data_IF_588004040554
#
_entry.id   IF_588004040554
#
_cell.length_a   1.000
_cell.length_b   1.000
_cell.length_c   1.000
_cell.angle_alpha   90.00
_cell.angle_beta   90.00
_cell.angle_gamma   90.00
#
_symmetry.space_group_name_H-M   'P 1'
#
loop_
_entity.id
_entity.type
_entity.pdbx_description
1 polymer ?
#
# COMPACT_ATOMS: atom_id res chain seq x y z
N UNK A 1 31.54 -6.24 46.45
CA UNK A 1 30.06 -6.39 45.39
C UNK A 1 31.51 -6.31 44.44
N UNK A 2 31.93 -7.39 44.01
CA UNK A 2 32.90 -6.97 42.26
C UNK A 2 32.14 -6.52 41.06
N UNK A 3 32.96 -5.68 40.36
CA UNK A 3 32.47 -4.89 38.70
C UNK A 3 31.76 -5.52 37.92
N UNK A 4 32.16 -7.14 37.86
CA UNK A 4 31.62 -8.20 37.14
C UNK A 4 29.94 -8.85 37.66
N UNK A 5 29.32 -8.39 38.95
CA UNK A 5 28.08 -8.65 39.13
C UNK A 5 27.33 -7.47 39.03
N UNK A 6 28.09 -6.68 39.19
CA UNK A 6 27.37 -5.46 38.83
C UNK A 6 26.95 -5.34 37.04
N UNK A 7 27.77 -5.29 36.40
CA UNK A 7 27.61 -5.74 34.95
C UNK A 7 26.76 -7.09 34.49
N UNK A 8 26.70 -8.06 35.53
CA UNK A 8 25.66 -9.09 34.92
C UNK A 8 24.44 -8.65 35.11
N UNK A 9 24.02 -8.47 36.56
CA UNK A 9 23.10 -7.53 36.83
C UNK A 9 22.21 -6.36 35.95
N UNK A 10 23.24 -5.48 35.24
CA UNK A 10 22.83 -4.94 34.64
C UNK A 10 22.59 -5.62 32.93
N UNK A 11 23.14 -6.21 32.75
CA UNK A 11 23.16 -7.09 31.14
C UNK A 11 21.66 -7.91 31.61
N UNK A 12 20.96 -8.22 32.55
CA UNK A 12 19.86 -8.83 32.57
C UNK A 12 18.72 -8.50 32.77
N UNK A 13 18.77 -6.98 33.70
CA UNK A 13 18.18 -5.65 33.22
C UNK A 13 17.84 -4.81 31.77
N UNK A 14 19.02 -5.16 31.31
CA UNK A 14 18.61 -4.56 29.70
C UNK A 14 18.42 -5.61 28.94
N UNK A 15 18.94 -6.35 28.92
CA UNK A 15 18.04 -7.73 28.05
C UNK A 15 16.51 -8.05 28.09
N UNK A 16 15.95 -7.81 29.38
CA UNK A 16 14.73 -7.61 29.75
C UNK A 16 14.21 -6.50 29.37
N UNK A 17 14.68 -5.31 29.39
CA UNK A 17 14.37 -3.87 28.84
C UNK A 17 13.83 -4.32 27.17
N UNK A 18 15.03 -4.58 26.42
CA UNK A 18 14.95 -5.00 25.23
C UNK A 18 13.62 -5.87 24.82
N UNK A 19 13.85 -6.97 25.45
CA UNK A 19 12.31 -8.30 25.07
C UNK A 19 11.22 -7.41 25.56
N UNK A 20 10.65 -6.41 26.25
CA UNK A 20 9.94 -6.00 26.87
C UNK A 20 9.92 -5.00 25.15
N UNK A 21 10.55 -4.01 24.97
CA UNK A 21 10.45 -3.14 24.36
C UNK A 21 9.70 -4.01 22.85
N UNK A 22 10.71 -5.12 22.27
CA UNK A 22 10.55 -5.87 21.18
C UNK A 22 9.35 -6.19 21.40
N UNK A 23 9.06 -7.19 22.30
CA UNK A 23 7.10 -7.58 22.18
C UNK A 23 5.92 -6.61 22.30
N UNK A 24 6.30 -5.38 22.77
CA UNK A 24 5.22 -4.48 22.91
C UNK A 24 4.88 -3.63 21.64
N UNK A 25 6.70 -3.33 20.87
CA UNK A 25 6.28 -2.89 19.35
C UNK A 25 6.62 -3.92 18.44
N UNK A 26 6.63 -5.16 18.52
CA UNK A 26 6.91 -6.14 18.07
C UNK A 26 5.75 -6.04 15.88
N UNK A 27 5.00 -5.36 16.58
CA UNK A 27 3.58 -4.98 14.99
C UNK A 27 3.76 -3.19 14.48
N UNK A 28 4.82 -2.75 15.22
CA UNK A 28 5.59 -1.61 14.49
C UNK A 28 6.70 -0.97 13.43
N UNK A 29 6.10 -1.18 12.50
CA UNK A 29 6.75 -1.02 11.46
C UNK A 29 7.49 0.26 11.48
N UNK A 30 8.76 0.57 11.15
CA UNK A 30 9.95 2.12 11.43
C UNK A 30 9.47 2.95 10.58
N UNK A 31 8.34 3.31 10.73
CA UNK A 31 7.80 4.17 9.51
C UNK A 31 8.21 5.94 9.93
N UNK A 32 9.07 5.72 10.75
CA UNK A 32 9.49 7.08 11.03
C UNK A 32 10.87 7.59 10.11
N UNK A 33 11.69 5.80 9.65
CA UNK A 33 12.68 6.65 8.66
C UNK A 33 12.41 6.96 7.51
N UNK A 34 13.34 8.00 7.11
CA UNK A 34 13.27 8.71 6.08
C UNK A 34 12.80 8.30 4.70
N UNK A 35 13.34 6.84 4.54
CA UNK A 35 12.78 6.53 3.46
C UNK A 35 12.11 5.70 3.32
N UNK A 36 10.96 5.03 4.55
CA UNK A 36 9.77 4.72 4.56
C UNK A 36 8.86 5.42 4.89
N UNK A 37 9.02 6.87 5.50
CA UNK A 37 8.24 7.79 5.51
C UNK A 37 7.81 7.96 3.97
N UNK A 38 8.51 8.17 3.12
CA UNK A 38 8.60 8.99 1.67
C UNK A 38 7.38 7.72 0.84
N UNK A 39 8.07 6.12 0.95
CA UNK A 39 7.29 5.28 0.27
C UNK A 39 5.81 5.08 0.86
N UNK A 40 5.55 5.14 2.26
CA UNK A 40 4.54 4.95 2.76
C UNK A 40 3.66 5.89 2.59
N UNK A 41 4.30 7.49 2.25
CA UNK A 41 3.62 8.43 1.97
C UNK A 41 3.15 9.02 0.10
N UNK A 42 3.67 7.77 -0.63
CA UNK A 42 3.38 7.51 -2.20
C UNK A 42 2.27 6.73 -2.54
N UNK A 43 2.56 5.66 -1.30
CA UNK A 43 1.41 4.55 -1.00
C UNK A 43 -0.41 4.82 -0.75
N UNK A 44 0.29 6.16 0.60
CA UNK A 44 -1.23 6.24 0.87
C UNK A 44 -1.70 7.57 0.47
N UNK A 45 -1.27 7.96 -0.57
CA UNK A 45 -1.71 9.09 -1.26
C UNK A 45 -2.12 8.55 -2.75
N UNK A 46 -2.97 9.52 -3.27
CA UNK A 46 -3.83 9.51 -4.91
C UNK A 46 -2.40 9.41 -5.69
N UNK A 47 -1.63 8.86 -6.10
CA UNK A 47 -0.06 8.95 -7.17
C UNK A 47 -0.83 9.67 -8.46
N UNK A 48 -0.43 10.45 -8.99
CA UNK A 48 -1.30 11.04 -10.30
C UNK A 48 0.21 10.97 -11.43
N UNK A 49 -0.56 10.94 -11.99
CA UNK A 49 0.17 10.52 -13.18
C UNK A 49 -0.10 11.32 -14.65
N UNK A 50 -0.15 12.41 -15.16
CA UNK A 50 -0.42 13.04 -16.51
C UNK A 50 0.18 12.62 -17.92
N UNK A 51 -0.54 12.37 -18.50
CA UNK A 51 -0.22 11.74 -19.52
C UNK A 51 -0.91 12.11 -21.35
N UNK A 52 -0.15 11.98 -22.05
CA UNK A 52 -0.65 12.66 -23.13
C UNK A 52 -2.06 11.85 -23.51
N UNK A 53 -3.32 12.18 -24.40
CA UNK A 53 -4.63 11.79 -24.69
C UNK A 53 -4.24 10.09 -25.30
N UNK A 54 -3.55 10.20 -26.29
CA UNK A 54 -2.80 9.00 -26.91
C UNK A 54 -2.09 8.13 -26.50
N UNK A 55 -1.61 8.35 -25.37
CA UNK A 55 -0.25 7.32 -23.78
C UNK A 55 -1.29 6.98 -22.77
N UNK A 56 -2.73 6.81 -23.30
CA UNK A 56 -3.76 6.36 -21.72
C UNK A 56 -3.27 4.52 -21.63
N UNK A 57 -2.91 4.24 -23.42
CA UNK A 57 -2.86 2.38 -23.63
C UNK A 57 -1.90 2.08 -22.57
N UNK A 58 -1.01 3.26 -21.85
CA UNK A 58 0.46 2.92 -21.02
C UNK A 58 0.13 2.07 -19.71
N UNK A 59 -1.17 2.51 -18.88
CA UNK A 59 -1.70 2.40 -18.16
C UNK A 59 -2.38 1.05 -17.93
N UNK A 60 -1.44 -0.11 -17.88
CA UNK A 60 -1.93 -1.44 -17.99
C UNK A 60 -1.51 -1.92 -16.61
N UNK A 61 -1.87 -3.18 -15.99
CA UNK A 61 -1.57 -3.94 -14.92
C UNK A 61 -0.21 -3.65 -14.79
N UNK A 62 0.61 -4.28 -15.67
CA UNK A 62 1.93 -4.35 -15.95
C UNK A 62 2.43 -3.22 -15.61
N UNK A 63 2.23 -1.87 -16.07
CA UNK A 63 2.75 -0.95 -15.72
C UNK A 63 2.87 -0.44 -14.56
N UNK A 64 1.04 -0.58 -14.07
CA UNK A 64 0.95 -0.41 -11.99
C UNK A 64 1.85 -1.51 -11.67
N UNK A 65 2.11 -2.60 -12.00
CA UNK A 65 3.01 -3.39 -11.48
C UNK A 65 4.21 -2.76 -11.34
N UNK A 66 4.74 -2.41 -12.11
CA UNK A 66 6.31 -1.84 -12.65
C UNK A 66 6.39 -0.80 -11.34
N UNK A 67 5.41 0.46 -10.98
CA UNK A 67 5.83 1.36 -10.52
C UNK A 67 5.72 0.76 -9.40
N UNK A 68 4.94 -0.14 -8.35
CA UNK A 68 4.48 -0.23 -7.17
C UNK A 68 5.36 -1.21 -6.35
N UNK A 69 5.94 -2.17 -7.72
CA UNK A 69 7.46 -3.28 -7.01
C UNK A 69 8.71 -2.66 -6.54
N UNK A 70 8.50 -1.16 -7.42
CA UNK A 70 9.84 -0.23 -7.35
C UNK A 70 9.34 0.71 -6.16
N UNK A 71 8.14 0.87 -6.02
CA UNK A 71 8.18 2.35 -4.31
C UNK A 71 8.18 1.13 -3.46
N UNK A 72 7.25 -0.38 -3.29
CA UNK A 72 7.60 -1.34 -2.24
C UNK A 72 9.01 -1.70 -2.22
N UNK A 73 9.56 -1.98 -2.90
CA UNK A 73 10.64 -2.86 -3.08
C UNK A 73 12.34 -1.86 -2.99
N UNK A 74 11.90 -1.03 -3.89
CA UNK A 74 12.96 -0.31 -4.13
C UNK A 74 13.82 0.65 -3.15
N UNK A 75 14.73 1.36 -2.94
CA UNK A 75 15.48 2.36 -2.42
C UNK A 75 15.40 3.89 -2.47
N UNK A 76 15.34 4.27 -2.11
CA UNK A 76 15.51 6.03 -2.03
C UNK A 76 16.62 6.55 -2.12
N UNK A 77 16.94 6.87 -3.62
CA UNK A 77 18.14 7.80 -3.78
C UNK A 77 18.36 9.32 -3.28
N UNK A 78 18.40 9.34 -2.17
CA UNK A 78 18.66 10.52 -1.46
C UNK A 78 19.46 11.75 -1.95
N UNK A 79 20.68 11.09 -2.40
CA UNK A 79 21.59 12.18 -3.26
C UNK A 79 21.33 12.54 -4.97
N UNK A 80 20.66 11.70 -5.17
CA UNK A 80 19.95 12.37 -6.42
C UNK A 80 18.51 13.43 -6.47
N UNK A 81 17.93 12.94 -5.11
CA UNK A 81 16.82 13.68 -4.38
C UNK A 81 16.72 14.72 -4.47
N UNK A 82 15.90 15.88 -4.89
CA UNK A 82 15.98 17.14 -4.34
C UNK A 82 14.66 17.42 -3.24
N UNK A 83 15.48 17.42 -1.91
CA UNK A 83 14.83 17.44 -0.84
C UNK A 83 14.22 19.11 -0.14
N UNK A 84 15.14 19.88 -0.42
CA UNK A 84 15.45 21.22 0.11
C UNK A 84 13.98 22.31 -0.56
N UNK A 85 13.15 22.10 -1.23
CA UNK A 85 11.82 22.66 -1.67
C UNK A 85 10.74 22.12 -1.41
N UNK A 86 9.56 22.83 -0.99
CA UNK A 86 7.99 21.88 -0.38
C UNK A 86 8.01 20.85 -1.10
N UNK A 87 8.15 21.30 -2.48
CA UNK A 87 7.82 19.91 -3.45
C UNK A 87 9.05 19.62 -4.04
N UNK A 88 9.67 18.24 -3.20
CA UNK A 88 10.55 17.76 -3.06
C UNK A 88 10.22 16.74 -3.92
N UNK A 89 11.39 16.51 -4.58
CA UNK A 89 11.64 15.07 -6.07
C UNK A 89 12.66 14.01 -5.37
N UNK A 90 11.92 12.66 -5.09
CA UNK A 90 12.73 11.79 -4.91
C UNK A 90 13.20 10.98 -6.41
N UNK A 91 13.90 10.50 -6.35
CA UNK A 91 14.28 9.27 -7.25
C UNK A 91 14.40 7.75 -6.18
N UNK A 92 13.47 6.69 -7.08
CA UNK A 92 13.43 5.57 -6.10
C UNK A 92 13.62 4.51 -7.32
N UNK A 93 14.56 3.52 -6.58
CA UNK A 93 15.44 2.75 -7.74
C UNK A 93 15.31 1.34 -7.11
N UNK A 94 14.82 0.36 -8.28
CA UNK A 94 14.75 -1.03 -7.86
C UNK A 94 15.39 -2.08 -9.25
N UNK A 95 16.32 -2.52 -8.69
CA UNK A 95 16.51 -3.52 -9.71
C UNK A 95 17.23 -2.41 -11.00
N UNK A 96 17.05 -2.59 -12.02
CA UNK A 96 17.32 -2.28 -13.33
C UNK A 96 16.54 -0.96 -13.91
N UNK A 97 15.44 -0.15 -12.78
CA UNK A 97 14.42 0.31 -12.95
C UNK A 97 14.49 1.76 -12.12
N UNK A 98 14.08 3.07 -12.31
CA UNK A 98 14.09 4.35 -11.50
C UNK A 98 12.98 4.99 -11.78
N UNK A 99 12.66 5.38 -10.92
CA UNK A 99 11.48 6.39 -10.99
C UNK A 99 11.70 7.60 -10.18
N UNK A 100 11.32 9.25 -10.57
CA UNK A 100 11.04 9.96 -10.12
C UNK A 100 9.48 10.69 -9.96
N UNK A 101 9.69 10.96 -8.36
CA UNK A 101 8.21 11.36 -8.04
C UNK A 101 8.27 12.70 -7.50
N UNK A 102 7.13 13.94 -7.66
CA UNK A 102 7.23 14.67 -7.44
C UNK A 102 6.05 14.83 -6.19
N UNK A 103 6.67 15.22 -4.69
CA UNK A 103 5.92 15.05 -3.49
C UNK A 103 5.65 15.95 -2.47
N UNK A 104 4.37 17.02 -2.63
CA UNK A 104 4.08 17.54 -0.95
C UNK A 104 3.30 16.97 -0.22
N UNK A 105 4.09 17.24 1.36
CA UNK A 105 3.51 16.47 2.29
C UNK A 105 2.87 17.40 3.06
N UNK A 106 2.50 18.46 2.62
CA UNK A 106 1.51 19.61 2.63
C UNK A 106 0.13 19.53 2.52
N UNK A 107 0.49 19.34 0.59
CA UNK A 107 -0.49 19.75 0.32
C UNK A 107 -1.16 18.22 -0.52
N UNK A 108 -1.08 17.03 -0.06
CA UNK A 108 -1.09 15.24 -0.10
C UNK A 108 -0.92 15.00 -1.83
N UNK A 109 0.36 15.76 -2.24
CA UNK A 109 0.50 16.09 -3.69
C UNK A 109 1.60 15.04 -3.92
N UNK A 110 1.27 13.45 -4.62
CA UNK A 110 2.11 12.48 -5.39
C UNK A 110 1.72 12.52 -6.89
N UNK A 111 3.66 12.98 -7.66
CA UNK A 111 2.81 12.86 -9.26
C UNK A 111 4.28 12.25 -9.33
N UNK A 112 4.10 11.11 -10.41
CA UNK A 112 4.83 10.57 -11.14
C UNK A 112 5.82 11.57 -12.21
N UNK A 113 7.38 11.97 -12.20
CA UNK A 113 7.88 12.75 -13.43
C UNK A 113 8.07 12.04 -14.24
N UNK A 114 8.74 10.56 -14.03
CA UNK A 114 9.77 9.62 -15.02
C UNK A 114 9.80 8.29 -14.49
N UNK A 115 9.47 7.13 -15.26
CA UNK A 115 10.02 5.83 -14.97
C UNK A 115 10.73 5.71 -16.23
N UNK A 116 11.64 5.05 -15.81
CA UNK A 116 12.77 4.98 -16.79
C UNK A 116 13.14 5.63 -17.65
N UNK A 117 13.06 5.65 -19.01
CA UNK A 117 13.19 6.50 -20.49
C UNK A 117 11.63 7.60 -20.60
N UNK A 118 11.12 7.25 -20.13
CA UNK A 118 9.16 7.71 -19.77
C UNK A 118 9.34 8.71 -19.13
N UNK A 119 9.00 10.25 -20.02
CA UNK A 119 9.28 11.28 -18.74
C UNK A 119 7.44 11.54 -19.10
N UNK A 120 6.76 12.34 -17.95
CA UNK A 120 5.62 12.93 -17.52
C UNK A 120 5.66 14.00 -17.03
N UNK A 121 4.84 14.98 -17.95
CA UNK A 121 4.67 16.62 -17.47
C UNK A 121 3.99 16.98 -15.85
N UNK A 122 4.76 17.62 -15.36
CA UNK A 122 4.27 17.91 -13.81
C UNK A 122 3.38 19.44 -13.80
N UNK A 123 2.56 19.66 -14.94
CA UNK A 123 1.92 20.85 -15.05
C UNK A 123 0.72 20.23 -15.98
N UNK A 124 -0.20 20.42 -15.42
CA UNK A 124 -2.00 20.43 -16.67
C UNK A 124 -1.60 21.28 -17.55
N UNK A 125 -2.19 20.37 -18.95
CA UNK A 125 -1.93 20.88 -20.53
C UNK A 125 -2.78 20.41 -20.93
N UNK A 126 -3.52 21.34 -21.94
CA UNK A 126 -4.72 21.00 -22.74
C UNK A 126 -4.23 19.69 -23.35
N UNK A 127 -4.62 19.10 -23.58
CA UNK A 127 -4.49 17.71 -24.50
C UNK A 127 -3.22 16.37 -23.71
N UNK A 128 -3.46 16.73 -22.52
CA UNK A 128 -2.97 15.73 -21.33
C UNK A 128 -4.00 15.38 -20.27
N UNK A 129 -3.84 14.31 -19.67
CA UNK A 129 -5.39 13.50 -18.78
C UNK A 129 -4.21 13.27 -17.60
N UNK A 130 -4.67 14.09 -16.65
CA UNK A 130 -4.32 14.03 -15.05
C UNK A 130 -5.67 12.73 -14.51
N UNK A 131 -4.48 11.73 -14.15
CA UNK A 131 -5.35 10.22 -13.81
C UNK A 131 -4.47 9.73 -12.48
N UNK A 132 -4.84 8.67 -12.01
CA UNK A 132 -4.50 7.87 -10.94
C UNK A 132 -3.76 6.88 -11.41
N UNK A 133 -3.00 6.52 -10.74
CA UNK A 133 -2.39 5.08 -11.14
C UNK A 133 -2.72 4.58 -9.82
N UNK A 134 -3.12 3.24 -10.11
CA UNK A 134 -3.91 2.37 -8.60
C UNK A 134 -2.91 1.04 -9.00
N UNK A 135 -2.86 0.46 -7.33
CA UNK A 135 -1.95 -0.21 -7.05
C UNK A 135 -2.40 -1.52 -7.94
N UNK A 136 -1.32 -2.62 -8.15
CA UNK A 136 -1.86 -3.76 -9.23
C UNK A 136 -2.40 -4.79 -8.58
N UNK A 137 -3.12 -6.18 -9.10
CA UNK A 137 -3.47 -6.61 -8.59
C UNK A 137 -2.60 -7.47 -7.58
N UNK A 138 -1.04 -8.17 -8.14
CA UNK A 138 -0.60 -8.70 -7.16
C UNK A 138 -0.08 -7.98 -6.16
N UNK A 139 0.82 -7.03 -5.78
CA UNK A 139 1.08 -6.04 -5.23
C UNK A 139 -0.27 -5.95 -4.03
N UNK A 140 -1.16 -5.53 -4.28
CA UNK A 140 -2.44 -5.50 -3.57
C UNK A 140 -2.71 -6.46 -2.61
N UNK A 141 -2.99 -7.73 -3.64
CA UNK A 141 -3.21 -9.50 -2.65
C UNK A 141 -1.96 -9.77 -1.83
N UNK A 142 -0.77 -9.38 -1.87
CA UNK A 142 0.10 -9.43 -1.13
C UNK A 142 0.00 -8.51 0.11
N UNK A 143 -0.58 -6.99 0.05
CA UNK A 143 -0.69 -6.51 1.11
C UNK A 143 -1.85 -6.54 2.24
N UNK A 144 -3.11 -7.49 1.42
CA UNK A 144 -3.92 -7.93 2.03
C UNK A 144 -3.75 -9.36 2.69
N UNK A 145 -2.83 -10.11 2.11
CA UNK A 145 -2.62 -11.39 3.03
C UNK A 145 -1.35 -11.22 4.12
N UNK A 146 -1.54 -10.05 4.33
CA UNK A 146 -0.10 -9.81 5.30
C UNK A 146 -0.99 -9.07 6.33
N UNK A 147 -2.27 -8.75 6.17
CA UNK A 147 -3.39 -8.00 7.30
C UNK A 147 -3.90 -8.95 8.21
N UNK A 148 -4.01 -8.84 9.14
CA UNK A 148 -4.92 -9.58 10.19
C UNK A 148 -6.48 -9.79 9.82
N UNK A 149 -6.80 -11.08 9.52
CA UNK A 149 -8.37 -10.72 8.82
C UNK A 149 -9.88 -10.99 9.81
N UNK A 150 -10.35 -10.09 9.66
CA UNK A 150 -11.66 -9.79 10.50
C UNK A 150 -13.29 -9.87 9.79
N UNK A 151 -13.57 -10.72 10.15
CA UNK A 151 -14.52 -10.33 9.60
C UNK A 151 -15.86 -9.82 10.41
N UNK A 152 -17.02 -8.87 10.21
CA UNK A 152 -18.05 -8.83 10.48
C UNK A 152 -19.12 -9.34 10.76
N UNK A 153 -19.93 -9.27 11.95
CA UNK A 153 -21.25 -9.96 12.48
C UNK A 153 -22.04 -10.05 11.01
N UNK A 154 -22.19 -9.01 10.08
CA UNK A 154 -23.40 -8.85 8.85
C UNK A 154 -22.48 -9.68 7.72
N UNK A 155 -21.47 -9.54 7.84
CA UNK A 155 -21.00 -10.34 6.67
C UNK A 155 -20.35 -11.77 7.00
N UNK A 156 -20.83 -12.62 8.43
CA UNK A 156 -20.68 -13.33 8.67
C UNK A 156 -21.98 -14.31 8.39
N UNK A 157 -22.90 -13.33 8.64
CA UNK A 157 -24.15 -13.64 8.50
C UNK A 157 -25.02 -13.94 7.18
N UNK A 158 -24.27 -13.27 6.37
CA UNK A 158 -24.87 -13.16 4.96
C UNK A 158 -23.45 -14.45 4.06
N UNK A 159 -22.34 -14.79 4.32
CA UNK A 159 -21.42 -15.66 3.82
C UNK A 159 -22.50 -17.03 4.74
N UNK A 160 -22.91 -17.56 5.23
CA UNK A 160 -23.44 -18.50 6.04
C UNK A 160 -24.91 -18.91 5.40
N UNK A 161 -25.48 -17.74 4.84
CA UNK A 161 -26.70 -17.94 3.97
C UNK A 161 -26.58 -18.31 2.92
N UNK A 162 -25.04 -17.78 2.43
CA UNK A 162 -24.80 -18.51 1.23
C UNK A 162 -24.06 -19.55 0.96
N UNK A 163 -23.81 -20.56 2.06
CA UNK A 163 -23.92 -22.07 2.12
C UNK A 163 -22.52 -22.11 2.50
N UNK A 164 -21.69 -20.58 2.54
CA UNK A 164 -20.14 -20.49 2.17
C UNK A 164 -19.54 -20.47 3.74
N UNK A 165 -17.97 -20.73 3.66
CA UNK A 165 -17.37 -20.30 4.99
C UNK A 165 -16.84 -19.12 4.59
N UNK A 166 -16.74 -17.81 5.64
CA UNK A 166 -15.85 -16.92 6.23
C UNK A 166 -14.63 -17.17 5.86
N UNK A 167 -13.87 -18.81 5.68
CA UNK A 167 -12.24 -18.72 5.49
C UNK A 167 -11.75 -18.91 4.76
N UNK A 168 -13.22 -19.37 3.81
CA UNK A 168 -12.64 -19.73 1.90
C UNK A 168 -12.70 -18.47 1.86
N UNK A 169 -13.70 -17.48 1.55
CA UNK A 169 -13.41 -16.21 1.43
C UNK A 169 -12.11 -15.70 1.42
N UNK A 170 -11.57 -15.78 2.72
CA UNK A 170 -10.32 -15.46 2.52
C UNK A 170 -8.65 -15.99 2.09
N UNK A 171 -9.47 -17.36 1.61
CA UNK A 171 -8.29 -17.65 0.72
C UNK A 171 -8.38 -18.18 -0.81
N UNK A 172 -9.42 -17.29 -1.33
CA UNK A 172 -9.64 -17.24 -2.35
C UNK A 172 -9.22 -15.54 -3.01
N UNK A 173 -8.66 -14.83 -1.81
CA UNK A 173 -8.53 -13.26 -1.73
C UNK A 173 -7.46 -13.17 -2.97
N UNK A 174 -6.39 -14.07 -3.32
CA UNK A 174 -6.11 -13.85 -4.62
C UNK A 174 -6.87 -13.72 -5.91
N UNK A 175 -8.02 -13.91 -5.85
CA UNK A 175 -9.04 -13.96 -7.16
C UNK A 175 -9.97 -12.19 -7.08
N UNK A 176 -9.69 -11.61 -5.94
CA UNK A 176 -10.57 -10.32 -5.71
C UNK A 176 -9.95 -9.34 -6.78
N UNK A 177 -10.78 -9.13 -7.72
CA UNK A 177 -10.94 -8.14 -8.74
C UNK A 177 -11.67 -6.64 -8.42
N UNK A 178 -10.53 -5.73 -8.13
CA UNK A 178 -10.73 -4.45 -7.05
C UNK A 178 -11.98 -3.62 -8.29
N UNK A 179 -13.26 -3.32 -7.94
CA UNK A 179 -13.59 -2.06 -8.53
C UNK A 179 -13.22 -0.28 -7.88
N UNK A 180 -12.19 -0.21 -8.68
CA UNK A 180 -11.44 0.92 -8.19
C UNK A 180 -12.26 2.22 -8.34
N UNK A 181 -13.25 2.31 -9.22
CA UNK A 181 -14.42 3.38 -9.66
C UNK A 181 -15.66 3.58 -7.98
N UNK A 182 -15.82 2.14 -7.71
CA UNK A 182 -16.50 2.11 -6.66
C UNK A 182 -15.68 2.15 -5.07
N UNK A 183 -14.39 2.41 -5.61
CA UNK A 183 -13.38 2.01 -4.34
C UNK A 183 -12.97 3.21 -3.56
N UNK A 184 -12.48 3.78 -2.33
CA UNK A 184 -12.11 4.76 -1.89
C UNK A 184 -10.73 4.31 -1.19
N UNK A 185 -9.66 4.20 -1.74
CA UNK A 185 -8.37 3.56 -0.89
C UNK A 185 -7.57 4.33 -0.43
N UNK A 186 -7.81 6.16 -0.22
CA UNK A 186 -7.19 7.04 -0.13
C UNK A 186 -7.59 8.31 1.00
N UNK A 187 -8.51 7.10 1.84
CA UNK A 187 -9.41 8.03 2.81
C UNK A 187 -8.76 8.03 4.08
N UNK A 188 -8.32 9.01 4.69
CA UNK A 188 -7.32 9.06 6.03
C UNK A 188 -7.61 8.19 6.82
N UNK A 189 -9.34 7.75 6.89
CA UNK A 189 -9.50 6.67 7.89
C UNK A 189 -10.12 5.76 6.98
N UNK A 190 -9.74 4.85 7.37
CA UNK A 190 -9.71 3.25 6.97
C UNK A 190 -10.17 3.20 5.49
N UNK A 191 -9.15 2.86 4.47
CA UNK A 191 -9.51 2.82 3.10
C UNK A 191 -10.48 1.77 2.95
N UNK A 192 -11.39 2.31 1.66
CA UNK A 192 -12.51 0.86 1.70
C UNK A 192 -11.99 0.39 0.16
N UNK A 193 -12.26 -0.52 -0.34
CA UNK A 193 -12.46 -1.34 -1.44
C UNK A 193 -13.29 -2.43 -1.86
N UNK A 194 -13.73 -1.94 -2.83
CA UNK A 194 -15.12 -2.76 -3.25
C UNK A 194 -14.67 -3.67 -4.39
N UNK A 195 -14.99 -4.79 -4.86
CA UNK A 195 -14.57 -5.77 -5.73
C UNK A 195 -15.23 -6.92 -6.06
N UNK A 196 -15.00 -8.16 -6.82
CA UNK A 196 -15.53 -8.99 -7.23
C UNK A 196 -14.78 -10.28 -6.70
N UNK A 197 -14.97 -11.77 -6.13
CA UNK A 197 -14.78 -12.58 -5.65
C UNK A 197 -15.22 -13.74 -6.77
N UNK A 198 -14.49 -14.74 -7.17
CA UNK A 198 -14.90 -15.99 -7.56
C UNK A 198 -15.28 -17.22 -6.52
N UNK A 199 -16.20 -17.63 -6.13
CA UNK A 199 -15.76 -18.64 -5.50
C UNK A 199 -16.87 -19.91 -6.04
N UNK A 200 -16.58 -20.86 -5.94
CA UNK A 200 -17.50 -21.93 -6.34
C UNK A 200 -17.99 -21.78 -7.88
N UNK A 201 -17.41 -21.71 -9.09
CA UNK A 201 -17.92 -20.81 -9.93
C UNK A 201 -19.16 -19.84 -9.93
N UNK A 202 -19.24 -19.23 -8.70
CA UNK A 202 -20.58 -18.03 -8.75
C UNK A 202 -19.42 -17.03 -7.96
N UNK A 203 -20.08 -15.48 -8.51
CA UNK A 203 -19.32 -14.52 -8.79
C UNK A 203 -19.99 -13.70 -7.21
N UNK A 204 -19.46 -13.15 -6.43
CA UNK A 204 -19.94 -12.41 -4.97
C UNK A 204 -18.95 -10.72 -5.38
N UNK A 205 -20.02 -9.87 -5.30
CA UNK A 205 -19.39 -8.49 -4.48
C UNK A 205 -19.03 -8.53 -2.75
N UNK A 206 -17.96 -7.98 -2.49
CA UNK A 206 -17.44 -7.77 -1.71
C UNK A 206 -16.69 -6.29 -1.28
N UNK A 207 -17.02 -6.05 -0.19
CA UNK A 207 -17.03 -4.42 0.95
C UNK A 207 -15.84 -4.88 1.50
N UNK A 208 -14.38 -4.34 1.38
CA UNK A 208 -13.40 -4.52 2.45
C UNK A 208 -12.96 -3.23 2.84
N UNK A 209 -12.11 -3.25 4.10
CA UNK A 209 -11.46 -2.04 4.55
C UNK A 209 -10.62 -2.25 5.70
N UNK A 210 -9.37 -1.71 5.13
CA UNK A 210 -7.75 -1.53 5.78
C UNK A 210 -7.76 -0.90 6.78
N UNK A 211 -7.74 -1.49 8.55
CA UNK A 211 -6.93 -0.19 9.36
C UNK A 211 -6.28 -1.01 10.41
N UNK A 212 -4.76 -0.46 10.78
CA UNK A 212 -4.50 -1.07 11.58
C UNK A 212 -3.74 -2.36 11.65
N UNK A 213 -3.12 -2.71 10.34
CA UNK A 213 -2.48 -3.91 10.24
C UNK A 213 -3.66 -4.72 9.91
N UNK A 214 -5.10 -4.21 10.04
CA UNK A 214 -6.31 -5.34 9.80
C UNK A 214 -7.37 -5.33 8.55
N UNK A 215 -7.48 -6.16 7.73
CA UNK A 215 -8.18 -6.51 6.65
C UNK A 215 -9.51 -7.03 6.98
N UNK A 216 -10.99 -5.59 7.25
CA UNK A 216 -12.27 -5.92 7.72
C UNK A 216 -12.75 -6.27 6.45
N UNK A 217 -13.47 -7.59 6.21
CA UNK A 217 -14.79 -8.13 5.87
C UNK A 217 -15.94 -7.31 5.84
N UNK A 218 -16.85 -6.57 5.23
CA UNK A 218 -17.78 -5.71 6.15
C UNK A 218 -18.60 -6.24 5.38
N UNK A 219 -19.10 -6.77 3.76
CA UNK A 219 -20.12 -6.99 3.31
C UNK A 219 -19.99 -7.98 2.34
N UNK A 220 -20.58 -9.10 2.02
CA UNK A 220 -20.78 -9.67 0.86
C UNK A 220 -22.56 -9.82 0.31
N UNK A 221 -22.11 -9.62 -1.33
CA UNK A 221 -23.50 -10.22 -1.79
C UNK A 221 -23.34 -10.65 -3.28
N UNK A 222 -24.31 -11.70 -3.57
CA UNK A 222 -24.33 -12.84 -4.71
C UNK A 222 -24.73 -11.87 -5.59
N UNK A 223 -24.32 -11.99 -6.67
CA UNK A 223 -24.59 -11.60 -8.41
C UNK A 223 -25.32 -12.25 -8.92
#
# INVERSE_FOLDING_TARGET
MNFLNRLKFYLIGFGLGLFLIYSLFKDREWDWLPENKVKKFILETPLKINLKKDQTAILTDQFSKKIFDLIINGNVNFSESKTKFTNKKYVIEYKNSSALFNISFEDTLCRIISIDNMIFKDIYELGFLDTIVFIDHSNLYLKFEKMEKKFTKNFISKVEKYGLNPDDISKNLNNFNVNWKKSNPFTNLNPKYLGTINISNLQYEISLETGNNKLRFKDIIEN
#
